data_IF_435302726092
#
_entry.id   IF_435302726092
#
_cell.length_a   1.000
_cell.length_b   1.000
_cell.length_c   1.000
_cell.angle_alpha   90.00
_cell.angle_beta   90.00
_cell.angle_gamma   90.00
#
_symmetry.space_group_name_H-M   'P 1'
#
loop_
_entity.id
_entity.type
_entity.pdbx_description
1 polymer ?
#
# COMPACT_ATOMS: atom_id res chain seq x y z
N UNK A 1 -0.62 5.08 -7.22
CA UNK A 1 -0.42 5.18 -6.23
C UNK A 1 1.22 5.46 -5.97
N UNK A 2 2.16 6.38 -5.20
CA UNK A 2 3.69 6.54 -5.03
C UNK A 2 3.88 5.33 -4.14
N UNK A 3 4.94 4.30 -3.69
CA UNK A 3 6.09 3.96 -3.42
C UNK A 3 6.05 4.59 -1.90
N UNK A 4 5.35 4.30 -0.62
CA UNK A 4 5.09 4.82 0.32
C UNK A 4 6.39 5.02 1.17
N UNK A 5 6.95 6.67 1.65
CA UNK A 5 8.17 6.64 2.39
C UNK A 5 8.13 6.11 4.02
N UNK A 6 9.02 5.47 3.96
CA UNK A 6 9.29 5.30 5.49
C UNK A 6 10.19 5.63 6.32
N UNK A 7 10.09 6.22 7.43
CA UNK A 7 11.31 6.70 8.08
C UNK A 7 11.85 6.39 9.09
N UNK A 8 11.57 5.16 9.23
CA UNK A 8 12.56 3.93 10.00
C UNK A 8 13.73 3.30 9.47
N UNK A 9 14.89 3.11 10.02
CA UNK A 9 16.08 2.38 9.65
C UNK A 9 15.86 1.26 9.73
N UNK A 10 14.59 0.46 10.08
CA UNK A 10 14.41 -1.22 10.24
C UNK A 10 13.67 -1.73 9.26
N UNK A 11 14.62 -2.53 8.93
CA UNK A 11 14.41 -3.63 7.61
C UNK A 11 12.46 -4.03 7.52
N UNK A 12 12.38 -4.07 9.08
CA UNK A 12 11.00 -4.74 8.94
C UNK A 12 9.97 -3.55 8.87
N UNK A 13 10.52 -2.32 8.59
CA UNK A 13 9.28 -1.51 8.35
C UNK A 13 9.39 -1.35 6.99
N UNK A 14 10.37 -1.62 6.13
CA UNK A 14 10.54 -1.18 5.08
C UNK A 14 9.85 -2.44 4.38
N UNK A 15 9.50 -3.67 4.63
CA UNK A 15 9.09 -4.76 3.94
C UNK A 15 7.12 -4.64 4.57
N UNK A 16 7.35 -3.93 5.49
CA UNK A 16 5.99 -3.65 6.10
C UNK A 16 5.33 -2.34 4.85
N UNK A 17 6.03 -1.52 4.83
CA UNK A 17 5.86 -0.31 4.04
C UNK A 17 5.73 -0.74 2.68
N UNK A 18 6.16 -1.63 2.00
CA UNK A 18 6.25 -2.03 0.47
C UNK A 18 4.79 -3.06 0.62
N UNK A 19 4.45 -3.91 1.72
CA UNK A 19 3.35 -4.53 1.59
C UNK A 19 1.93 -3.99 1.44
N UNK A 20 2.04 -2.93 2.22
CA UNK A 20 0.75 -1.84 2.44
C UNK A 20 0.44 -1.11 0.75
N UNK A 21 1.83 -0.88 0.43
CA UNK A 21 1.80 -0.28 -0.87
C UNK A 21 1.16 -0.97 -1.84
N UNK A 22 1.58 -2.61 -2.02
CA UNK A 22 1.44 -3.65 -2.69
C UNK A 22 -0.41 -3.37 -2.49
N UNK A 23 -0.65 -4.05 -0.95
CA UNK A 23 -1.96 -3.99 -0.55
C UNK A 23 -3.02 -2.75 -1.19
N UNK A 24 -2.57 -1.92 -1.21
CA UNK A 24 -3.66 -0.65 -0.84
C UNK A 24 -3.64 -0.47 -2.98
N UNK A 25 -2.20 -0.81 -3.93
CA UNK A 25 -2.66 -1.27 -5.25
C UNK A 25 -3.67 -1.95 -5.51
N UNK A 26 -3.78 -3.51 -4.95
CA UNK A 26 -4.65 -4.74 -4.76
C UNK A 26 -5.91 -3.50 -4.67
N UNK A 27 -6.47 -3.44 -3.85
CA UNK A 27 -7.51 -3.04 -3.56
C UNK A 27 -8.47 -1.63 -4.26
N UNK A 28 -7.57 -1.01 -4.86
CA UNK A 28 -7.81 -0.19 -5.56
C UNK A 28 -8.31 -0.72 -7.17
N UNK A 29 -7.28 -1.23 -7.28
CA UNK A 29 -7.21 -2.33 -8.42
C UNK A 29 -8.84 -3.22 -8.42
N UNK A 30 -9.48 -3.16 -7.66
CA UNK A 30 -10.71 -3.69 -7.31
C UNK A 30 -11.79 -3.10 -7.70
N UNK A 31 -11.78 -1.81 -7.90
CA UNK A 31 -12.36 -0.60 -8.41
C UNK A 31 -12.42 -0.71 -9.93
N UNK A 32 -13.64 -1.66 -10.76
CA UNK A 32 -13.63 -1.20 -11.92
C UNK A 32 -13.54 0.10 -12.63
N UNK A 33 -14.27 1.43 -11.49
CA UNK A 33 -13.88 2.38 -12.59
C UNK A 33 -12.68 3.47 -12.08
N UNK A 34 -11.48 2.71 -11.31
CA UNK A 34 -10.51 3.31 -11.53
C UNK A 34 -9.35 3.01 -12.34
N UNK A 35 -8.56 3.37 -13.04
CA UNK A 35 -7.31 2.84 -13.25
C UNK A 35 -5.89 3.21 -13.10
N UNK A 36 -5.66 1.99 -12.55
CA UNK A 36 -4.22 2.03 -11.12
C UNK A 36 -2.78 1.41 -11.95
N UNK A 37 -2.07 2.55 -12.17
CA UNK A 37 -1.06 2.10 -12.51
C UNK A 37 0.04 1.29 -11.44
N UNK A 38 0.55 0.37 -12.36
CA UNK A 38 1.32 -0.81 -12.31
C UNK A 38 1.98 -0.50 -10.74
N UNK A 39 2.94 -1.32 -10.02
CA UNK A 39 3.67 -1.18 -9.17
C UNK A 39 5.10 -1.28 -9.51
N UNK A 40 5.29 -1.73 -10.78
CA UNK A 40 6.60 -1.38 -11.49
C UNK A 40 7.07 -0.21 -12.06
N UNK A 41 6.00 0.01 -12.65
CA UNK A 41 5.98 2.00 -12.91
C UNK A 41 6.37 2.59 -12.70
N UNK A 42 5.47 2.65 -10.87
CA UNK A 42 5.35 3.54 -9.70
C UNK A 42 7.13 3.29 -8.67
N UNK A 43 7.52 2.30 -8.55
CA UNK A 43 8.55 1.93 -8.00
C UNK A 43 9.87 2.95 -8.33
N UNK A 44 9.90 3.45 -9.78
CA UNK A 44 11.41 4.56 -10.35
C UNK A 44 11.23 5.66 -9.37
N UNK A 45 9.73 6.03 -8.74
CA UNK A 45 9.71 7.51 -7.83
C UNK A 45 10.05 7.26 -6.37
N UNK A 46 9.90 5.90 -5.89
CA UNK A 46 10.68 6.13 -4.74
C UNK A 46 11.78 6.93 -3.98
N UNK A 47 11.52 7.76 -2.82
CA UNK A 47 12.89 8.74 -2.91
C UNK A 47 12.88 9.61 -4.06
N UNK A 48 12.30 9.83 -5.01
CA UNK A 48 12.15 10.65 -5.85
C UNK A 48 12.20 12.38 -5.85
N UNK A 49 12.90 13.28 -5.92
CA UNK A 49 12.73 14.87 -5.55
C UNK A 49 11.54 15.44 -6.59
N UNK A 50 11.06 14.66 -7.30
CA UNK A 50 10.12 15.07 -8.44
C UNK A 50 8.89 16.09 -8.00
N UNK A 51 8.51 16.94 -8.50
CA UNK A 51 6.90 17.47 -8.17
C UNK A 51 5.91 16.45 -8.46
N UNK A 52 4.74 16.60 -7.90
CA UNK A 52 3.85 15.45 -8.09
C UNK A 52 3.26 15.44 -9.38
N UNK A 53 3.21 17.13 -9.98
CA UNK A 53 2.67 17.70 -11.49
C UNK A 53 3.82 16.53 -12.27
N UNK A 54 5.07 16.79 -12.17
CA UNK A 54 6.02 15.92 -13.33
C UNK A 54 5.68 14.74 -13.27
N UNK A 55 5.89 13.96 -11.82
CA UNK A 55 5.35 12.60 -12.19
C UNK A 55 3.92 12.25 -12.54
N UNK A 56 2.77 12.64 -12.30
CA UNK A 56 1.57 12.40 -12.96
C UNK A 56 1.87 12.78 -14.60
N UNK A 57 2.41 13.74 -15.11
CA UNK A 57 2.37 13.64 -16.45
C UNK A 57 3.63 12.56 -17.28
N UNK A 58 4.33 12.06 -16.55
CA UNK A 58 5.06 11.22 -17.04
C UNK A 58 4.04 9.42 -16.78
N UNK A 59 3.38 9.31 -16.04
CA UNK A 59 2.59 8.52 -15.62
C UNK A 59 1.33 8.21 -16.60
N UNK A 60 0.82 9.78 -17.06
CA UNK A 60 -0.63 10.16 -17.68
C UNK A 60 -1.66 9.64 -16.58
N UNK A 61 -0.91 10.27 -15.50
CA UNK A 61 -2.27 10.31 -14.87
C UNK A 61 -2.89 11.43 -13.99
N UNK A 62 -4.22 11.73 -13.71
CA UNK A 62 -5.06 12.94 -12.71
C UNK A 62 -5.11 12.96 -11.42
N UNK A 63 -4.02 11.82 -10.81
CA UNK A 63 -4.35 11.70 -9.68
C UNK A 63 -3.26 10.75 -8.75
N UNK A 64 -3.00 11.27 -7.58
CA UNK A 64 -1.90 10.73 -7.11
C UNK A 64 -1.90 10.45 -5.62
N UNK A 65 -2.06 9.17 -5.39
CA UNK A 65 -1.92 8.60 -3.66
C UNK A 65 -0.26 8.67 -3.47
N UNK A 66 0.35 9.42 -2.49
CA UNK A 66 1.17 9.43 -1.80
C UNK A 66 1.20 8.99 -0.38
N UNK A 67 1.85 9.00 0.32
CA UNK A 67 2.17 8.92 2.05
C UNK A 67 3.48 7.90 2.53
N UNK A 68 3.15 7.93 3.85
CA UNK A 68 3.98 7.49 4.62
C UNK A 68 4.09 6.76 5.99
N UNK A 69 4.87 5.26 5.88
CA UNK A 69 4.07 4.32 7.29
C UNK A 69 5.26 5.00 8.34
N UNK A 70 5.24 4.70 9.95
CA UNK A 70 6.33 4.69 10.84
C UNK A 70 5.73 3.98 11.66
N UNK A 71 6.24 2.95 12.55
CA UNK A 71 6.16 1.74 13.53
C UNK A 71 6.62 2.40 14.68
N UNK A 72 6.12 2.11 15.81
CA UNK A 72 6.75 2.45 17.28
C UNK A 72 6.33 1.02 17.91
N UNK A 73 6.92 -0.13 18.35
CA UNK A 73 6.99 -0.66 18.94
C UNK A 73 5.52 -1.85 18.38
N UNK A 74 4.40 -1.82 19.07
CA UNK A 74 3.28 -2.39 18.58
C UNK A 74 2.25 -1.57 18.09
N UNK A 75 2.84 0.19 17.45
CA UNK A 75 1.83 0.76 17.09
C UNK A 75 2.11 0.93 15.68
N UNK A 76 1.55 1.24 14.71
CA UNK A 76 1.51 1.92 13.41
C UNK A 76 0.88 3.11 13.02
N UNK A 77 1.47 4.17 12.50
CA UNK A 77 0.94 5.51 12.27
C UNK A 77 1.03 5.76 10.67
N UNK A 78 0.01 5.55 9.90
CA UNK A 78 0.24 6.03 8.03
C UNK A 78 -0.74 7.15 8.12
N UNK A 79 0.26 7.84 7.17
CA UNK A 79 -0.34 9.64 6.65
C UNK A 79 -0.61 9.24 5.30
N UNK A 80 -1.92 9.35 4.40
CA UNK A 80 -1.89 9.08 3.23
C UNK A 80 -2.63 10.30 3.15
N UNK A 81 -2.81 10.82 1.31
CA UNK A 81 -3.05 11.64 1.10
C UNK A 81 -3.09 11.80 -0.52
N UNK A 82 -4.24 11.66 -1.19
CA UNK A 82 -4.67 11.94 -2.32
C UNK A 82 -4.73 13.25 -3.06
N UNK A 83 -3.89 13.43 -4.38
CA UNK A 83 -3.48 14.50 -4.50
C UNK A 83 -3.54 14.79 -6.27
N UNK A 84 -4.48 16.02 -6.56
CA UNK A 84 -5.33 16.11 -7.89
C UNK A 84 -3.46 16.99 -8.51
N UNK A 85 -3.53 16.31 -9.36
CA UNK A 85 -2.12 16.47 -9.94
C UNK A 85 -2.02 17.82 -10.87
N UNK A 86 -3.26 18.32 -11.32
CA UNK A 86 -2.95 19.25 -12.03
C UNK A 86 -2.87 20.87 -11.42
N UNK A 87 -3.37 20.71 -10.51
CA UNK A 87 -3.10 21.80 -9.29
C UNK A 87 -2.42 21.69 -8.00
N UNK A 88 -1.69 20.08 -7.31
CA UNK A 88 -0.60 20.12 -6.79
C UNK A 88 -1.82 20.00 -5.31
N UNK A 89 -3.53 19.95 -5.05
CA UNK A 89 -4.00 20.39 -4.20
C UNK A 89 -4.58 19.05 -3.47
N UNK A 90 -4.43 19.06 -2.11
CA UNK A 90 -5.18 17.88 -1.98
C UNK A 90 -6.55 17.69 -2.00
N UNK A 91 -7.06 16.24 -2.36
CA UNK A 91 -8.44 15.99 -2.14
C UNK A 91 -9.06 15.71 -0.87
N UNK A 92 -7.74 14.56 -0.67
CA UNK A 92 -8.05 13.92 0.71
C UNK A 92 -7.38 13.35 1.69
N UNK A 93 -6.78 13.69 2.82
CA UNK A 93 -5.82 13.11 3.48
C UNK A 93 -6.20 12.96 4.83
N UNK A 94 -5.56 11.71 5.25
CA UNK A 94 -5.75 11.00 6.60
C UNK A 94 -4.66 10.93 7.33
N UNK A 95 -4.92 10.21 8.25
CA UNK A 95 -3.69 9.90 9.64
C UNK A 95 -4.26 8.60 10.01
N UNK A 96 -3.98 7.31 9.88
CA UNK A 96 -4.12 6.29 10.93
C UNK A 96 -3.10 5.85 11.75
N UNK A 97 -3.77 6.01 13.35
CA UNK A 97 -2.83 5.61 14.18
C UNK A 97 -3.34 4.89 15.17
N UNK A 98 -2.85 2.79 14.61
CA UNK A 98 -3.10 2.35 15.54
C UNK A 98 -2.48 1.09 15.88
N UNK A 99 -3.33 0.15 16.51
CA UNK A 99 -2.23 -0.71 16.80
C UNK A 99 -1.15 -2.01 15.73
N UNK A 100 -0.96 -2.58 15.68
CA UNK A 100 -0.18 -3.04 14.63
C UNK A 100 -0.81 -4.78 14.91
N UNK A 101 -2.03 -4.81 14.55
CA UNK A 101 -2.82 -6.05 14.26
C UNK A 101 -3.04 -6.37 12.97
N UNK A 102 -3.03 -7.27 12.31
CA UNK A 102 -3.83 -8.35 10.99
C UNK A 102 -5.27 -7.62 11.16
N UNK A 103 -6.57 -7.74 11.61
CA UNK A 103 -7.24 -6.83 11.83
C UNK A 103 -7.00 -5.27 11.76
N UNK A 104 -6.33 -4.35 12.39
CA UNK A 104 -6.26 -3.08 12.11
C UNK A 104 -5.34 -3.08 10.70
N UNK A 105 -4.92 -3.37 10.53
CA UNK A 105 -4.12 -3.25 8.94
C UNK A 105 -5.10 -3.63 7.60
N UNK A 106 -6.07 -4.95 7.51
CA UNK A 106 -6.51 -4.96 6.93
C UNK A 106 -7.94 -3.85 6.76
N UNK A 107 -8.69 -3.27 8.29
CA UNK A 107 -9.31 -2.52 8.29
C UNK A 107 -9.25 -0.88 7.78
N UNK A 108 -7.59 -0.81 7.76
CA UNK A 108 -6.82 0.52 6.97
C UNK A 108 -6.83 0.59 5.45
N UNK A 109 -6.35 -0.80 4.75
CA UNK A 109 -6.43 -1.09 3.19
C UNK A 109 -8.35 -0.85 3.05
N UNK A 110 -8.74 -1.36 3.41
CA UNK A 110 -10.34 -1.28 3.61
C UNK A 110 -11.03 0.35 3.03
N UNK A 111 -11.03 0.74 4.63
CA UNK A 111 -10.95 2.45 4.71
C UNK A 111 -10.53 3.25 3.78
N UNK A 112 -9.20 3.01 3.32
CA UNK A 112 -8.64 3.59 2.15
C UNK A 112 -8.76 3.76 0.77
N UNK A 113 -9.29 2.03 0.79
CA UNK A 113 -9.70 2.20 -1.11
C UNK A 113 -11.36 2.99 -0.58
N UNK A 114 -11.88 2.65 0.45
CA UNK A 114 -13.57 3.09 0.49
C UNK A 114 -13.56 4.96 0.61
N UNK A 115 -11.99 5.37 1.20
CA UNK A 115 -12.06 6.81 0.94
C UNK A 115 -12.00 7.63 -0.42
N UNK A 116 -10.90 6.65 -1.45
CA UNK A 116 -10.16 6.98 -2.44
C UNK A 116 -11.67 7.32 -3.13
N UNK A 117 -12.27 6.08 -3.12
CA UNK A 117 -13.52 5.69 -4.17
C UNK A 117 -14.17 6.94 -4.27
N UNK A 118 -14.99 7.38 -3.07
CA UNK A 118 -15.22 8.75 -2.23
C UNK A 118 -14.97 9.76 -3.20
N UNK A 119 -13.48 9.90 -2.45
CA UNK A 119 -13.00 11.17 -3.19
C UNK A 119 -13.05 11.53 -4.86
N UNK A 120 -12.85 10.48 -5.27
CA UNK A 120 -12.93 10.26 -6.76
C UNK A 120 -14.06 10.11 -7.37
N UNK A 121 -15.43 10.08 -6.24
CA UNK A 121 -16.77 9.70 -7.01
C UNK A 121 -17.19 8.67 -7.82
N UNK A 122 -15.96 7.22 -7.38
CA UNK A 122 -16.54 6.15 -7.89
C UNK A 122 -17.31 5.73 -7.26
N UNK A 123 -18.23 4.82 -8.22
CA UNK A 123 -19.16 3.73 -7.39
C UNK A 123 -18.55 2.34 -7.39
N UNK A 124 -19.14 2.16 -6.10
CA UNK A 124 -18.43 0.62 -5.42
C UNK A 124 -19.32 -0.18 -5.64
N UNK A 125 -19.85 -1.21 -5.96
CA UNK A 125 -21.05 -2.16 -6.08
C UNK A 125 -20.97 -2.85 -4.50
N UNK A 126 -22.20 -3.59 -4.11
CA UNK A 126 -21.94 -4.59 -2.77
C UNK A 126 -20.88 -5.58 -3.19
N UNK A 127 -20.68 -6.05 -4.30
CA UNK A 127 -19.77 -7.13 -4.61
C UNK A 127 -18.12 -6.71 -4.43
N UNK A 128 -17.98 -5.05 -5.00
CA UNK A 128 -16.49 -4.79 -4.87
C UNK A 128 -16.35 -4.29 -3.39
N UNK A 129 -17.48 -3.59 -2.53
CA UNK A 129 -17.23 -3.58 -1.13
C UNK A 129 -17.24 -5.26 -0.65
N UNK A 130 -17.56 -6.14 -0.77
CA UNK A 130 -17.25 -7.43 0.22
C UNK A 130 -15.59 -7.75 -0.53
N UNK A 131 -15.33 -8.11 -1.36
CA UNK A 131 -14.06 -7.87 -2.18
C UNK A 131 -12.86 -6.88 -1.17
N UNK A 132 -13.20 -5.95 -1.38
CA UNK A 132 -12.62 -4.62 -0.36
C UNK A 132 -12.35 -4.83 1.39
N UNK A 133 -13.44 -5.63 1.60
CA UNK A 133 -13.24 -6.22 2.83
C UNK A 133 -13.44 -7.18 3.36
N UNK A 134 -12.98 -8.18 2.38
CA UNK A 134 -12.48 -9.77 2.76
C UNK A 134 -10.94 -9.27 3.76
N UNK A 135 -10.94 -10.11 4.97
CA UNK A 135 -9.79 -10.73 5.49
C UNK A 135 -8.90 -11.61 5.29
N UNK A 136 -7.57 -12.49 4.70
CA UNK A 136 -6.99 -12.88 4.39
C UNK A 136 -6.72 -13.86 5.30
N UNK A 137 -6.57 -13.56 6.99
CA UNK A 137 -5.91 -13.48 7.99
C UNK A 137 -6.44 -12.87 9.25
N UNK A 138 -6.57 -13.32 10.57
CA UNK A 138 -6.70 -12.88 11.64
C UNK A 138 -5.42 -12.85 12.55
N UNK A 139 -4.21 -13.57 11.86
CA UNK A 139 -3.08 -13.65 12.65
C UNK A 139 -2.18 -12.43 12.32
N UNK A 140 -1.96 -11.61 12.93
CA UNK A 140 -0.63 -10.62 12.72
C UNK A 140 0.77 -11.38 12.41
N UNK A 141 1.08 -12.26 13.15
CA UNK A 141 2.28 -13.08 12.78
C UNK A 141 2.11 -13.19 11.12
N UNK A 142 1.43 -14.24 10.98
CA UNK A 142 1.30 -15.22 9.45
C UNK A 142 1.36 -13.75 8.67
N UNK A 143 0.82 -12.89 8.78
CA UNK A 143 0.17 -11.04 7.82
C UNK A 143 1.93 -10.69 8.06
N UNK A 144 2.67 -10.71 9.27
CA UNK A 144 3.93 -10.40 8.84
C UNK A 144 4.84 -11.53 8.41
N UNK A 145 4.80 -12.56 8.36
CA UNK A 145 5.45 -13.54 7.64
C UNK A 145 5.53 -13.71 5.89
N UNK A 146 4.19 -12.74 5.87
CA UNK A 146 3.64 -13.45 4.03
C UNK A 146 3.87 -12.07 3.94
N UNK A 147 4.23 -10.34 4.07
CA UNK A 147 4.77 -9.33 3.83
C UNK A 147 5.99 -9.65 3.77
N UNK A 148 6.63 -10.22 4.49
CA UNK A 148 8.39 -10.63 4.28
C UNK A 148 9.08 -11.47 3.10
N UNK A 149 7.93 -12.15 3.54
CA UNK A 149 8.08 -13.51 2.09
C UNK A 149 7.91 -12.62 0.82
N UNK A 150 6.91 -11.88 0.31
CA UNK A 150 6.65 -11.11 -0.98
C UNK A 150 7.42 -9.80 -0.83
N UNK A 151 8.32 -9.37 0.01
CA UNK A 151 9.49 -8.64 0.03
C UNK A 151 10.47 -8.85 -1.21
N UNK A 152 10.81 -10.15 -0.35
CA UNK A 152 12.21 -11.28 -0.86
C UNK A 152 11.66 -11.48 -2.29
N UNK A 153 10.42 -11.93 -2.75
CA UNK A 153 10.04 -12.41 -3.89
C UNK A 153 10.15 -11.45 -4.91
N UNK A 154 9.90 -10.01 -4.55
CA UNK A 154 10.02 -8.81 -5.58
C UNK A 154 10.93 -8.11 -5.67
N UNK A 155 11.96 -7.92 -4.42
CA UNK A 155 13.24 -7.35 -4.29
C UNK A 155 14.10 -9.00 -5.35
N UNK A 156 14.60 -8.28 -6.43
CA UNK A 156 15.56 -9.01 -7.72
C UNK A 156 16.46 -10.06 -7.28
N UNK A 157 16.18 -10.76 -6.29
CA UNK A 157 17.12 -11.77 -5.55
C UNK A 157 17.20 -13.23 -6.12
N UNK A 158 18.32 -13.47 -5.71
CA UNK A 158 18.99 -15.07 -6.14
C UNK A 158 18.17 -16.04 -5.73
N UNK A 159 18.52 -16.98 -6.22
CA UNK A 159 18.08 -18.34 -5.59
C UNK A 159 17.84 -18.78 -3.75
N UNK A 160 18.68 -17.77 -3.22
CA UNK A 160 18.42 -17.94 -1.36
C UNK A 160 17.69 -17.25 -1.25
N UNK A 161 17.14 -16.16 -1.49
CA UNK A 161 15.85 -15.11 -1.32
C UNK A 161 14.59 -16.14 -1.71
N UNK A 162 14.87 -16.73 -2.58
CA UNK A 162 13.44 -17.51 -3.00
C UNK A 162 13.32 -18.83 -2.21
N UNK A 163 14.09 -19.54 -1.45
CA UNK A 163 14.43 -20.68 -0.53
C UNK A 163 13.84 -19.93 0.90
N UNK A 164 14.60 -18.67 0.81
CA UNK A 164 13.92 -17.89 2.06
C UNK A 164 12.60 -17.42 2.26
N UNK A 165 12.12 -16.71 1.60
CA UNK A 165 10.54 -16.62 0.87
C UNK A 165 9.79 -17.98 1.30
N UNK A 166 10.16 -19.11 0.24
CA UNK A 166 9.39 -20.22 0.17
C UNK A 166 8.98 -20.89 1.68
N UNK A 167 9.91 -20.76 2.97
CA UNK A 167 10.08 -20.69 3.92
C UNK A 167 9.24 -20.22 5.33
N UNK A 168 9.29 -18.70 4.64
CA UNK A 168 8.27 -17.68 5.37
C UNK A 168 6.88 -18.05 4.59
N UNK A 169 6.67 -18.52 3.96
CA UNK A 169 5.40 -18.78 3.34
C UNK A 169 5.12 -19.95 4.12
N UNK A 170 5.58 -21.10 4.10
CA UNK A 170 5.46 -22.33 4.98
C UNK A 170 5.50 -22.54 5.85
N UNK A 171 5.93 -20.95 7.11
CA UNK A 171 5.39 -20.75 8.54
C UNK A 171 3.96 -20.04 8.22
N UNK A 172 3.83 -18.76 7.82
CA UNK A 172 2.85 -18.18 7.70
C UNK A 172 1.24 -18.75 7.66
N UNK A 173 1.15 -19.76 7.07
CA UNK A 173 -0.06 -21.11 7.03
C UNK A 173 -0.52 -22.12 8.22
#
# INVERSE_FOLDING_TARGET
VLPFATRSADEADEYFSEGMHDDVLTQLSKIDSLTVISRTSVMQYAGTTKSIPEIANELGVATILEGGIQRAGDRVRINVQLIEAATDKHLWAETYDEELTAANVFAIQSDLAKEIARALQATLSPEVTARIEARPTDNTEALELYSRARYLILSAGGMSQDEQARELLEQAV
#
